data_IF_810462360178
#
_entry.id   IF_810462360178
#
_cell.length_a   1.000
_cell.length_b   1.000
_cell.length_c   1.000
_cell.angle_alpha   90.00
_cell.angle_beta   90.00
_cell.angle_gamma   90.00
#
_symmetry.space_group_name_H-M   'P 1'
#
loop_
_entity.id
_entity.type
_entity.pdbx_description
1 polymer ?
#
# COMPACT_ATOMS: atom_id res chain seq x y z
N UNK A 1 -28.93 -33.56 48.46
CA UNK A 1 -27.84 -32.55 48.68
C UNK A 1 -27.11 -32.96 47.47
N UNK A 2 -26.95 -32.89 46.56
CA UNK A 2 -26.59 -32.83 44.95
C UNK A 2 -26.01 -31.73 44.04
N UNK A 3 -24.91 -30.82 44.75
CA UNK A 3 -24.62 -29.75 43.95
C UNK A 3 -23.91 -30.10 43.01
N UNK A 4 -24.76 -30.40 41.59
CA UNK A 4 -24.13 -31.07 40.59
C UNK A 4 -24.28 -29.36 39.98
N UNK A 5 -22.64 -28.52 39.90
CA UNK A 5 -22.31 -27.76 39.41
C UNK A 5 -22.06 -28.33 38.23
N UNK A 6 -22.55 -28.31 37.12
CA UNK A 6 -21.91 -28.55 36.01
C UNK A 6 -21.01 -27.28 34.78
N UNK A 7 -20.15 -27.26 34.80
CA UNK A 7 -18.89 -26.65 34.19
C UNK A 7 -19.56 -25.90 33.28
N UNK A 8 -19.95 -24.54 33.08
CA UNK A 8 -20.28 -24.22 31.60
C UNK A 8 -19.27 -24.24 30.78
N UNK A 9 -19.22 -25.28 29.81
CA UNK A 9 -17.94 -25.09 28.86
C UNK A 9 -17.83 -23.98 27.82
N UNK A 10 -17.21 -22.82 28.23
CA UNK A 10 -17.42 -21.60 27.59
C UNK A 10 -16.98 -22.24 26.51
N UNK A 11 -17.79 -21.92 25.37
CA UNK A 11 -17.46 -22.15 24.25
C UNK A 11 -16.49 -21.32 23.63
N UNK A 12 -15.20 -21.46 23.61
CA UNK A 12 -13.94 -20.93 22.69
C UNK A 12 -14.61 -20.26 21.42
N UNK A 13 -14.44 -18.83 21.60
CA UNK A 13 -14.68 -18.20 20.23
C UNK A 13 -13.34 -18.43 19.31
N UNK A 14 -13.18 -19.81 18.96
CA UNK A 14 -12.34 -20.02 17.54
C UNK A 14 -12.95 -19.36 16.78
N UNK A 15 -14.13 -18.72 16.39
CA UNK A 15 -14.51 -18.42 14.77
C UNK A 15 -14.16 -17.65 14.45
N UNK A 16 -13.62 -16.36 15.42
CA UNK A 16 -13.37 -15.08 14.65
C UNK A 16 -12.37 -14.67 13.56
N UNK A 17 -11.37 -16.55 13.44
CA UNK A 17 -9.85 -16.61 13.13
C UNK A 17 -10.20 -16.17 11.53
N UNK A 18 -11.19 -16.07 10.86
CA UNK A 18 -11.16 -16.71 9.44
C UNK A 18 -11.40 -15.99 8.20
N UNK A 19 -11.47 -14.24 9.13
CA UNK A 19 -12.46 -13.59 8.07
C UNK A 19 -11.30 -13.19 6.90
N UNK A 20 -9.58 -13.71 7.00
CA UNK A 20 -8.72 -12.59 6.01
C UNK A 20 -8.55 -13.83 5.17
N UNK A 21 -8.76 -13.25 3.35
CA UNK A 21 -8.53 -14.38 2.60
C UNK A 21 -6.57 -14.63 2.46
N UNK A 22 -6.34 -15.22 1.52
CA UNK A 22 -4.23 -15.65 1.93
C UNK A 22 -3.83 -14.91 1.14
N UNK A 23 -4.19 -13.76 0.05
CA UNK A 23 -3.74 -12.37 -0.12
C UNK A 23 -3.58 -11.42 1.08
N UNK A 24 -4.83 -11.54 2.12
CA UNK A 24 -5.00 -10.78 3.01
C UNK A 24 -3.49 -11.02 4.05
N UNK A 25 -3.76 -12.36 4.38
CA UNK A 25 -2.49 -13.07 5.24
C UNK A 25 -1.11 -12.52 4.70
N UNK A 26 -0.88 -12.45 3.45
CA UNK A 26 0.38 -12.37 3.13
C UNK A 26 0.49 -11.01 3.48
N UNK A 27 -0.72 -10.30 3.08
CA UNK A 27 -0.09 -8.80 3.19
C UNK A 27 0.38 -8.43 4.37
N UNK A 28 -0.85 -9.01 5.43
CA UNK A 28 -0.17 -8.56 6.86
C UNK A 28 1.24 -9.27 7.17
N UNK A 29 1.30 -10.41 6.67
CA UNK A 29 2.97 -10.89 6.98
C UNK A 29 4.13 -10.01 6.26
N UNK A 30 3.94 -9.45 5.14
CA UNK A 30 4.42 -8.50 4.24
C UNK A 30 5.02 -7.02 5.38
N UNK A 31 3.43 -6.49 5.32
CA UNK A 31 3.48 -5.29 6.72
C UNK A 31 4.04 -5.38 7.73
N UNK A 32 3.89 -6.35 9.06
CA UNK A 32 4.49 -7.09 9.71
C UNK A 32 6.38 -7.20 9.50
N UNK A 33 6.84 -7.68 8.42
CA UNK A 33 8.41 -7.99 8.06
C UNK A 33 8.92 -6.63 7.79
N UNK A 34 7.72 -5.33 6.87
CA UNK A 34 8.23 -4.16 6.44
C UNK A 34 8.44 -3.49 8.10
N UNK A 35 7.67 -3.55 9.32
CA UNK A 35 7.48 -2.91 10.45
C UNK A 35 8.71 -2.79 11.11
N UNK A 36 9.34 -4.59 10.92
CA UNK A 36 10.29 -5.10 11.50
C UNK A 36 11.91 -4.89 10.92
N UNK A 37 11.58 -4.64 9.85
CA UNK A 37 12.98 -4.55 9.53
C UNK A 37 13.69 -2.91 9.90
N UNK A 38 14.47 -2.43 10.07
CA UNK A 38 15.70 -1.93 10.72
C UNK A 38 15.65 -0.39 9.92
N UNK A 39 14.91 0.61 10.52
CA UNK A 39 14.94 2.14 9.78
C UNK A 39 16.28 2.38 9.49
N UNK A 40 16.96 2.25 8.79
CA UNK A 40 18.26 3.11 8.17
C UNK A 40 17.71 4.17 7.34
N UNK A 41 17.20 5.33 8.12
CA UNK A 41 16.95 5.90 7.71
C UNK A 41 17.78 6.97 5.91
N UNK A 42 16.95 7.08 5.38
CA UNK A 42 17.90 7.73 4.24
C UNK A 42 19.68 7.45 3.84
N UNK A 43 19.35 5.94 4.15
CA UNK A 43 20.79 4.97 3.59
C UNK A 43 20.34 4.78 2.24
N UNK A 44 21.30 4.78 1.29
CA UNK A 44 20.97 4.49 -0.05
C UNK A 44 20.87 3.17 -0.42
N UNK A 45 21.73 2.05 0.94
CA UNK A 45 21.48 0.82 0.84
C UNK A 45 19.86 0.36 1.14
N UNK A 46 18.95 1.14 1.95
CA UNK A 46 17.63 0.95 2.19
C UNK A 46 16.61 0.98 1.20
N UNK A 47 17.19 2.43 0.27
CA UNK A 47 16.31 2.90 -0.78
C UNK A 47 16.60 2.00 -1.63
N UNK A 48 17.90 0.97 -1.74
CA UNK A 48 18.02 0.54 -3.02
C UNK A 48 17.20 -0.53 -2.64
N UNK A 49 17.26 -1.49 -1.34
CA UNK A 49 15.89 -2.38 -1.07
C UNK A 49 14.75 -2.31 -1.32
N UNK A 50 14.36 -1.00 -0.76
CA UNK A 50 12.79 -0.77 -1.03
C UNK A 50 12.29 -0.77 -2.71
N UNK A 51 13.62 -0.10 -3.22
CA UNK A 51 13.25 -0.50 -5.04
C UNK A 51 13.53 -1.89 -5.24
N UNK A 52 13.82 -2.38 -5.20
CA UNK A 52 13.75 -4.36 -5.28
C UNK A 52 12.89 -4.72 -4.76
N UNK A 53 12.35 -4.78 -3.61
CA UNK A 53 11.32 -5.19 -2.87
C UNK A 53 10.01 -4.18 -3.83
N UNK A 54 9.72 -3.27 -4.03
CA UNK A 54 8.42 -3.05 -4.94
C UNK A 54 8.45 -3.46 -6.14
N UNK A 55 9.65 -3.25 -6.84
CA UNK A 55 9.80 -3.80 -8.61
C UNK A 55 9.33 -5.29 -8.41
N UNK A 56 9.86 -5.99 -7.24
CA UNK A 56 9.56 -7.57 -6.78
C UNK A 56 7.85 -7.42 -6.72
N UNK A 57 7.18 -6.74 -6.22
CA UNK A 57 5.80 -6.97 -6.05
C UNK A 57 4.97 -6.29 -7.25
N UNK A 58 5.71 -5.20 -7.91
CA UNK A 58 5.01 -5.33 -9.67
C UNK A 58 5.18 -6.76 -10.56
N UNK A 59 6.40 -6.86 -10.20
CA UNK A 59 6.90 -8.35 -11.42
C UNK A 59 5.38 -9.14 -11.15
N UNK A 60 5.10 -9.30 -9.88
CA UNK A 60 4.34 -10.51 -9.42
C UNK A 60 2.72 -9.61 -9.89
N UNK A 61 2.32 -8.58 -10.36
CA UNK A 61 1.13 -8.06 -10.51
C UNK A 61 0.54 -8.87 -12.46
N UNK A 62 -0.67 -9.42 -12.58
CA UNK A 62 -1.17 -9.68 -13.87
C UNK A 62 -1.22 -8.33 -14.18
N UNK A 63 -1.44 -8.43 -15.60
CA UNK A 63 -2.12 -7.47 -16.29
C UNK A 63 -4.12 -7.16 -16.34
N UNK A 64 -4.07 -6.19 -16.69
CA UNK A 64 -3.41 -4.42 -16.85
C UNK A 64 -2.26 -3.67 -15.35
N UNK A 65 -2.26 -4.62 -14.55
CA UNK A 65 -2.25 -4.13 -12.75
C UNK A 65 -0.85 -3.52 -13.24
N UNK A 66 0.28 -4.84 -13.57
CA UNK A 66 1.51 -4.83 -13.98
C UNK A 66 1.99 -3.38 -14.48
N UNK A 67 1.54 -3.30 -15.47
CA UNK A 67 1.67 -2.17 -16.85
C UNK A 67 1.31 -0.50 -16.12
N UNK A 68 0.17 -0.93 -15.19
CA UNK A 68 -0.14 0.67 -14.81
C UNK A 68 0.99 0.68 -13.37
N UNK A 69 1.30 0.36 -12.87
CA UNK A 69 2.24 0.16 -11.74
C UNK A 69 3.27 0.36 -12.05
N UNK A 70 3.94 0.33 -13.51
CA UNK A 70 5.49 0.38 -13.98
C UNK A 70 5.65 1.73 -14.62
N UNK A 71 4.21 2.13 -15.20
CA UNK A 71 3.75 3.42 -15.40
C UNK A 71 4.14 4.61 -14.21
N UNK A 72 3.35 4.06 -13.25
CA UNK A 72 3.21 5.29 -12.42
C UNK A 72 4.25 5.51 -11.56
N UNK A 73 5.31 4.14 -11.33
CA UNK A 73 6.28 4.32 -10.20
C UNK A 73 7.46 5.19 -11.79
N UNK A 74 7.05 4.87 -12.69
CA UNK A 74 7.87 5.56 -13.51
C UNK A 74 7.77 7.43 -13.40
N UNK A 75 6.37 7.83 -12.94
CA UNK A 75 5.68 9.10 -13.13
C UNK A 75 6.54 9.72 -11.82
N UNK A 76 6.36 8.84 -10.72
CA UNK A 76 6.49 9.34 -9.18
C UNK A 76 8.02 9.38 -9.43
N UNK A 77 8.69 8.58 -9.61
CA UNK A 77 10.17 8.41 -9.37
C UNK A 77 10.79 10.19 -10.58
N UNK A 78 10.47 10.27 -11.65
CA UNK A 78 10.61 11.43 -12.43
C UNK A 78 9.96 12.77 -11.37
N UNK A 79 8.51 12.52 -11.71
CA UNK A 79 7.88 13.92 -10.72
C UNK A 79 8.68 14.12 -9.30
N UNK A 80 9.15 13.58 -8.19
CA UNK A 80 9.63 13.53 -7.14
C UNK A 80 10.75 12.46 -6.86
N UNK A 81 11.94 12.62 -7.42
CA UNK A 81 12.96 11.38 -7.18
C UNK A 81 13.12 11.53 -5.52
N UNK A 82 13.49 12.37 -4.67
CA UNK A 82 13.55 12.09 -3.51
C UNK A 82 12.66 11.48 -2.86
N UNK A 83 11.59 10.94 -3.13
CA UNK A 83 10.38 9.76 -2.55
C UNK A 83 11.14 8.54 -2.56
N UNK A 84 11.26 8.05 -1.42
CA UNK A 84 12.17 6.58 -1.34
C UNK A 84 10.48 5.32 -1.95
N UNK A 85 11.33 4.20 -2.69
CA UNK A 85 10.31 3.43 -3.16
C UNK A 85 10.43 2.84 -2.14
N UNK A 86 9.07 1.74 -1.45
CA UNK A 86 9.09 0.74 -0.82
C UNK A 86 7.94 -0.17 -0.92
N UNK A 87 7.87 -0.99 -0.27
CA UNK A 87 6.27 -1.96 -0.12
C UNK A 87 5.80 -1.28 1.41
N UNK A 88 4.42 -1.58 1.15
CA UNK A 88 3.35 -1.17 1.97
C UNK A 88 2.01 -2.18 1.93
N UNK A 89 1.82 -2.81 2.81
CA UNK A 89 1.18 -4.01 2.61
C UNK A 89 1.45 -4.65 1.45
N UNK A 90 2.98 -4.85 0.83
CA UNK A 90 3.30 -5.80 -0.21
C UNK A 90 2.59 -4.36 -1.40
N UNK A 91 2.10 -3.69 -1.02
CA UNK A 91 1.84 -2.62 -2.99
C UNK A 91 3.40 -1.89 -2.87
N UNK A 92 3.26 -1.55 -4.04
CA UNK A 92 3.90 -0.10 -4.53
C UNK A 92 3.75 0.67 -3.52
N UNK A 93 4.90 1.66 -2.78
CA UNK A 93 4.65 2.64 -2.24
C UNK A 93 5.70 3.68 -2.54
N UNK A 94 5.50 4.90 -2.12
CA UNK A 94 6.85 5.95 -1.94
C UNK A 94 6.32 7.04 -0.47
N UNK A 95 7.77 6.93 0.07
CA UNK A 95 7.71 7.28 1.25
C UNK A 95 8.73 9.31 1.43
N UNK A 96 8.36 9.65 2.31
CA UNK A 96 8.96 10.95 2.32
C UNK A 96 9.53 10.81 4.33
N UNK A 97 10.71 10.72 4.23
CA UNK A 97 11.33 11.32 5.66
C UNK A 97 10.62 9.79 6.33
N UNK A 98 10.59 8.61 6.11
CA UNK A 98 9.69 7.53 6.60
C UNK A 98 8.62 7.67 6.92
N UNK A 99 8.13 8.39 6.32
CA UNK A 99 6.56 8.11 5.87
C UNK A 99 5.84 7.75 4.58
N UNK A 100 4.95 6.83 4.70
CA UNK A 100 4.44 6.57 3.05
C UNK A 100 3.25 7.79 3.01
N UNK A 101 3.49 8.04 1.98
CA UNK A 101 2.59 9.47 1.21
C UNK A 101 1.86 8.84 0.00
N UNK A 102 2.15 7.95 -0.72
CA UNK A 102 1.47 6.96 -1.88
C UNK A 102 1.51 5.88 -1.94
N UNK A 103 0.52 5.14 -2.36
CA UNK A 103 0.89 3.66 -2.70
C UNK A 103 -0.20 3.47 -3.91
N UNK A 104 0.44 2.31 -5.00
CA UNK A 104 -0.49 1.33 -6.03
C UNK A 104 -1.13 0.57 -5.50
N UNK A 105 -2.72 0.27 -5.33
CA UNK A 105 -3.48 -0.75 -4.75
C UNK A 105 -3.52 -1.40 -6.06
N UNK A 106 -3.23 -2.71 -6.88
CA UNK A 106 -3.62 -3.10 -7.59
C UNK A 106 -5.08 -3.93 -7.44
N UNK A 107 -5.83 -3.79 -8.55
CA UNK A 107 -7.39 -4.65 -8.33
C UNK A 107 -7.02 -6.04 -8.10
N UNK A 108 -6.24 -6.85 -8.86
CA UNK A 108 -5.92 -8.12 -8.76
C UNK A 108 -6.06 -8.72 -7.28
N UNK A 109 -5.01 -8.25 -6.63
CA UNK A 109 -4.73 -8.57 -5.29
C UNK A 109 -5.62 -8.21 -4.27
N UNK A 110 -6.16 -7.30 -4.28
CA UNK A 110 -7.45 -7.06 -3.34
C UNK A 110 -8.69 -7.51 -4.06
N UNK A 111 -8.96 -8.06 -5.14
CA UNK A 111 -10.20 -8.47 -5.77
C UNK A 111 -11.33 -6.86 -5.72
N UNK A 112 -10.74 -5.82 -6.74
CA UNK A 112 -11.50 -4.97 -6.17
C UNK A 112 -11.83 -4.61 -7.69
N UNK A 113 -13.15 -4.15 -8.30
CA UNK A 113 -13.40 -3.98 -9.52
C UNK A 113 -12.29 -3.19 -10.53
N UNK A 114 -11.33 -2.04 -9.84
CA UNK A 114 -10.77 -0.99 -10.19
C UNK A 114 -9.30 -0.91 -9.01
N UNK A 115 -8.26 -0.52 -9.50
CA UNK A 115 -7.31 -0.30 -9.05
C UNK A 115 -7.27 1.21 -8.67
N UNK A 116 -6.67 1.26 -7.56
CA UNK A 116 -6.62 2.92 -6.98
C UNK A 116 -5.12 3.32 -6.74
N UNK A 117 -5.19 4.44 -6.78
CA UNK A 117 -3.86 5.56 -6.52
C UNK A 117 -4.21 6.49 -5.10
N UNK A 118 -3.81 6.02 -4.19
CA UNK A 118 -4.33 6.24 -2.94
C UNK A 118 -3.04 7.33 -2.10
N UNK A 119 -3.43 8.15 -1.68
CA UNK A 119 -2.45 9.16 -0.31
C UNK A 119 -2.78 8.77 1.07
N UNK A 120 -1.56 8.58 1.53
CA UNK A 120 -1.99 8.95 3.17
C UNK A 120 -2.20 10.21 3.54
N UNK A 121 -2.65 10.38 4.96
CA UNK A 121 -2.74 11.49 5.88
C UNK A 121 -1.22 12.52 5.85
N UNK A 122 -0.04 12.06 5.63
CA UNK A 122 1.30 12.43 5.13
C UNK A 122 1.01 13.60 4.18
N UNK A 123 0.15 13.12 3.15
CA UNK A 123 -0.06 14.01 1.84
C UNK A 123 -0.38 15.12 1.91
N UNK A 124 0.60 16.21 1.24
CA UNK A 124 -0.33 17.58 1.69
C UNK A 124 -1.32 17.85 0.64
N UNK A 125 -2.07 17.53 0.60
CA UNK A 125 -3.32 17.80 -0.05
C UNK A 125 -4.43 18.27 -0.20
N UNK A 126 -4.13 18.91 1.13
CA UNK A 126 -5.69 19.34 1.97
C UNK A 126 -5.75 20.82 1.13
N UNK A 127 -7.28 20.69 1.15
CA UNK A 127 -8.04 21.73 -0.08
C UNK A 127 -9.10 22.10 0.99
N UNK A 128 -9.72 23.30 1.64
CA UNK A 128 -10.28 23.54 2.55
C UNK A 128 -10.99 22.58 3.19
N UNK A 129 -12.11 22.13 3.75
CA UNK A 129 -12.53 20.54 4.81
C UNK A 129 -12.70 19.16 4.35
N UNK A 130 -12.81 19.41 2.85
CA UNK A 130 -12.90 18.12 2.34
C UNK A 130 -11.98 17.89 1.09
N UNK A 131 -11.03 17.10 0.80
CA UNK A 131 -10.61 16.71 -0.67
C UNK A 131 -10.13 15.29 -0.79
N UNK A 132 -10.02 14.81 -1.96
CA UNK A 132 -9.73 13.33 -2.35
C UNK A 132 -8.36 12.91 -1.85
N UNK A 133 -8.21 11.63 -1.35
CA UNK A 133 -7.33 11.21 -1.15
C UNK A 133 -6.97 9.86 -1.97
N UNK A 134 -8.02 9.41 -2.74
CA UNK A 134 -7.99 8.16 -2.97
C UNK A 134 -8.85 8.34 -4.63
N UNK A 135 -7.29 7.47 -5.62
CA UNK A 135 -8.05 7.86 -7.12
C UNK A 135 -8.74 6.21 -7.82
N UNK A 136 -9.38 6.16 -8.58
CA UNK A 136 -9.74 4.97 -9.25
C UNK A 136 -9.34 4.52 -10.36
N UNK A 137 -8.59 3.61 -10.93
CA UNK A 137 -7.57 3.60 -12.15
C UNK A 137 -8.78 2.52 -12.27
N UNK A 138 -8.89 2.81 -13.83
CA UNK A 138 -9.25 1.27 -15.01
C UNK A 138 -8.08 1.42 -16.05
N UNK A 139 -7.84 2.31 -16.43
CA UNK A 139 -6.62 2.78 -17.31
C UNK A 139 -5.81 3.88 -17.29
N UNK A 140 -4.73 3.80 -17.51
CA UNK A 140 -3.96 5.55 -18.00
C UNK A 140 -4.03 5.93 -19.21
N UNK A 141 -4.59 7.05 -18.90
CA UNK A 141 -4.83 8.34 -20.06
C UNK A 141 -3.86 8.99 -19.50
N UNK A 142 -3.20 9.65 -20.79
CA UNK A 142 -2.01 10.91 -20.89
C UNK A 142 -2.11 11.66 -19.79
N UNK A 143 -3.15 12.55 -20.01
CA UNK A 143 -3.94 13.38 -19.19
C UNK A 143 -4.42 12.72 -17.91
N UNK A 144 -4.38 11.65 -17.32
CA UNK A 144 -4.45 10.79 -15.90
C UNK A 144 -2.91 10.69 -15.44
N UNK A 145 -1.65 10.50 -16.08
CA UNK A 145 -0.30 10.46 -16.07
C UNK A 145 0.02 12.11 -15.91
N UNK A 146 -0.09 12.95 -16.22
CA UNK A 146 -0.02 14.29 -15.83
C UNK A 146 -0.42 14.76 -14.60
N UNK A 147 -1.77 14.00 -14.33
CA UNK A 147 -2.51 14.37 -13.06
C UNK A 147 -1.68 13.79 -11.92
N UNK A 148 -1.60 12.65 -11.79
CA UNK A 148 -0.76 11.57 -10.97
C UNK A 148 0.63 12.36 -10.89
N UNK A 149 1.66 12.96 -11.81
CA UNK A 149 2.80 13.19 -11.48
C UNK A 149 2.57 14.82 -10.60
N UNK A 150 1.64 15.64 -11.28
CA UNK A 150 1.53 16.69 -10.59
C UNK A 150 0.16 16.45 -8.81
N UNK A 151 0.03 15.53 -8.39
CA UNK A 151 -0.38 15.42 -7.68
C UNK A 151 0.18 15.21 -6.41
N UNK A 152 1.44 13.87 -6.89
CA UNK A 152 2.49 13.40 -6.01
C UNK A 152 3.50 14.74 -5.69
N UNK A 153 3.55 15.27 -6.64
CA UNK A 153 4.35 16.72 -6.19
C UNK A 153 3.57 17.83 -5.34
N UNK A 154 2.46 18.04 -5.54
CA UNK A 154 1.50 18.47 -4.41
C UNK A 154 1.48 17.87 -2.49
N UNK A 155 1.42 16.25 -2.86
CA UNK A 155 1.35 15.85 -2.01
C UNK A 155 2.93 15.66 -0.87
N UNK A 156 3.98 15.43 -1.45
CA UNK A 156 5.51 15.57 -1.43
C UNK A 156 6.03 16.96 -0.93
N UNK A 157 5.58 18.30 -1.42
CA UNK A 157 5.48 19.33 -1.17
C UNK A 157 5.92 19.73 0.31
#
# INVERSE_FOLDING_TARGET
MLDTKTPTKRASSAGSAQIWTDEERAAMKTSARERKAPSLRGSAEERAEGERDLQASIAKMPEPDRSMAERIHGIVMTAVPDLAPKTYYGMPAYAKDGNVICWFKNASKFKTRYAAFEFSDKANLDEGAMWPTAFALTELTAADEARIGALVKKAAS
#
